data_IF_253061370744
#
_entry.id   IF_253061370744
#
_cell.length_a   1.000
_cell.length_b   1.000
_cell.length_c   1.000
_cell.angle_alpha   90.00
_cell.angle_beta   90.00
_cell.angle_gamma   90.00
#
_symmetry.space_group_name_H-M   'P 1'
#
loop_
_entity.id
_entity.type
_entity.pdbx_description
1 polymer ?
#
# COMPACT_ATOMS: atom_id res chain seq x y z
N UNK A 1 3.43 17.36 3.36
CA UNK A 1 4.40 16.28 4.71
C UNK A 1 3.32 15.92 6.26
N UNK A 2 3.59 14.77 6.70
CA UNK A 2 2.51 14.44 8.10
C UNK A 2 2.87 15.55 8.94
N UNK A 3 1.72 16.78 8.96
CA UNK A 3 1.86 17.56 9.90
C UNK A 3 1.49 17.17 11.41
N UNK A 4 2.37 17.44 12.51
CA UNK A 4 2.37 17.05 13.69
C UNK A 4 2.63 18.27 14.67
N UNK A 5 1.75 19.46 15.27
CA UNK A 5 0.61 19.16 14.56
C UNK A 5 -0.66 19.20 13.38
N UNK A 6 -1.68 18.45 13.25
CA UNK A 6 -2.27 18.61 11.65
C UNK A 6 -2.65 20.30 12.13
N UNK A 7 -2.83 20.89 11.15
CA UNK A 7 -3.96 22.18 10.83
C UNK A 7 -5.39 21.99 11.04
N UNK A 8 -5.69 21.21 10.21
CA UNK A 8 -7.08 20.48 10.18
C UNK A 8 -7.42 19.15 11.17
N UNK A 9 -7.95 19.18 12.45
CA UNK A 9 -8.74 17.81 12.87
C UNK A 9 -9.42 16.85 11.90
N UNK A 10 -8.91 15.58 12.35
CA UNK A 10 -9.08 14.30 11.47
C UNK A 10 -10.70 14.16 11.52
N UNK A 11 -11.48 14.11 10.73
CA UNK A 11 -12.76 13.57 10.47
C UNK A 11 -13.26 12.02 11.23
N UNK A 12 -14.42 11.90 11.30
CA UNK A 12 -14.37 10.42 12.19
C UNK A 12 -14.31 9.37 11.33
N UNK A 13 -14.54 9.18 9.89
CA UNK A 13 -13.74 8.38 9.19
C UNK A 13 -12.41 8.26 9.05
N UNK A 14 -11.52 8.98 9.13
CA UNK A 14 -10.33 9.61 9.27
C UNK A 14 -10.08 8.44 10.42
N UNK A 15 -10.36 8.97 11.44
CA UNK A 15 -10.23 8.46 12.57
C UNK A 15 -10.24 7.06 12.85
N UNK A 16 -11.25 6.52 12.47
CA UNK A 16 -12.01 5.44 12.28
C UNK A 16 -10.69 4.56 10.91
N UNK A 17 -10.39 4.54 9.87
CA UNK A 17 -9.36 4.22 9.34
C UNK A 17 -8.37 3.71 10.05
N UNK A 18 -7.69 4.78 10.97
CA UNK A 18 -6.36 5.25 11.29
C UNK A 18 -6.32 4.13 12.53
N UNK A 19 -7.44 4.04 13.37
CA UNK A 19 -7.49 3.50 14.78
C UNK A 19 -7.49 1.75 14.49
N UNK A 20 -8.54 1.57 13.13
CA UNK A 20 -8.96 0.19 12.48
C UNK A 20 -7.53 -0.48 12.12
N UNK A 21 -6.54 0.67 11.39
CA UNK A 21 -5.38 0.60 9.94
C UNK A 21 -4.79 0.29 11.48
N UNK A 22 -4.53 0.54 12.25
CA UNK A 22 -3.51 0.13 13.93
C UNK A 22 -4.06 -0.91 14.47
N UNK A 23 -4.93 -1.06 14.84
CA UNK A 23 -5.61 -2.24 15.48
C UNK A 23 -5.93 -3.72 14.64
N UNK A 24 -6.00 -3.67 13.57
CA UNK A 24 -6.77 -4.70 12.98
C UNK A 24 -5.48 -5.25 11.73
N UNK A 25 -5.00 -4.12 11.34
CA UNK A 25 -3.70 -4.54 10.27
C UNK A 25 -2.62 -4.42 11.10
N UNK A 26 -2.04 -3.58 11.53
CA UNK A 26 -0.46 -3.74 12.34
C UNK A 26 -0.52 -4.45 13.22
N UNK A 27 -1.16 -4.73 14.15
CA UNK A 27 -1.27 -5.09 15.10
C UNK A 27 -1.82 -6.99 14.91
N UNK A 28 -2.52 -7.13 14.07
CA UNK A 28 -2.80 -7.98 13.75
C UNK A 28 -1.91 -9.14 12.94
N UNK A 29 -0.81 -7.78 11.95
CA UNK A 29 0.32 -8.66 10.97
C UNK A 29 1.46 -8.75 11.93
N UNK A 30 1.55 -7.78 12.83
CA UNK A 30 2.66 -8.07 13.86
C UNK A 30 2.25 -9.59 14.67
N UNK A 31 1.08 -9.74 15.14
CA UNK A 31 1.15 -11.55 15.84
C UNK A 31 1.38 -12.33 14.85
N UNK A 32 0.76 -12.20 13.11
CA UNK A 32 1.15 -13.17 12.28
C UNK A 32 2.86 -13.44 12.02
N UNK A 33 3.31 -12.20 11.79
CA UNK A 33 4.93 -12.30 12.47
C UNK A 33 5.70 -13.09 13.45
N UNK A 34 4.75 -12.34 14.76
CA UNK A 34 5.52 -13.14 15.84
C UNK A 34 5.41 -14.36 16.29
N UNK A 35 4.37 -14.48 15.92
CA UNK A 35 3.19 -16.10 16.84
C UNK A 35 2.53 -16.59 15.54
N UNK A 36 3.61 -17.31 14.87
CA UNK A 36 1.92 -17.98 13.37
C UNK A 36 1.32 -18.71 14.00
N UNK A 37 2.42 -19.34 15.45
CA UNK A 37 1.31 -20.91 15.55
C UNK A 37 -0.05 -20.44 16.68
N UNK A 38 -0.35 -19.77 16.95
CA UNK A 38 -1.87 -19.21 17.15
C UNK A 38 -2.59 -19.79 16.01
N UNK A 39 -1.85 -19.19 14.87
CA UNK A 39 -2.81 -18.92 13.67
C UNK A 39 -3.10 -20.16 13.08
N UNK A 40 -2.12 -21.28 13.58
CA UNK A 40 -2.22 -22.62 13.02
C UNK A 40 -3.22 -23.28 14.14
N UNK A 41 -3.61 -22.87 14.78
CA UNK A 41 -4.48 -23.19 16.01
C UNK A 41 -5.98 -22.68 15.38
N UNK A 42 -5.98 -21.54 15.20
CA UNK A 42 -7.90 -20.70 14.90
C UNK A 42 -7.69 -20.64 13.75
N UNK A 43 -7.15 -20.56 12.82
CA UNK A 43 -7.21 -20.64 11.16
C UNK A 43 -7.34 -22.16 10.81
N UNK A 44 -7.06 -23.53 11.48
CA UNK A 44 -6.40 -24.22 10.70
C UNK A 44 -5.13 -24.18 9.02
N UNK A 45 -4.33 -23.26 9.78
CA UNK A 45 -3.01 -23.16 9.27
C UNK A 45 -1.64 -24.21 9.18
N UNK A 46 -1.14 -25.36 8.09
CA UNK A 46 -0.92 -25.84 7.97
C UNK A 46 0.83 -25.39 7.87
N UNK A 47 1.82 -26.18 8.90
CA UNK A 47 2.88 -25.70 8.91
C UNK A 47 3.87 -26.57 8.41
N UNK A 48 4.10 -26.50 7.24
CA UNK A 48 5.16 -27.80 6.57
C UNK A 48 6.04 -27.41 5.92
N UNK A 49 7.48 -27.72 5.53
CA UNK A 49 8.76 -26.78 5.76
C UNK A 49 9.07 -25.40 5.58
N UNK A 50 9.08 -24.49 4.46
CA UNK A 50 8.81 -23.08 4.79
C UNK A 50 7.79 -21.96 4.38
N UNK A 51 6.15 -22.96 4.92
CA UNK A 51 4.97 -22.42 5.14
C UNK A 51 5.14 -21.13 6.38
N UNK A 52 5.55 -21.40 7.39
CA UNK A 52 5.43 -20.27 8.09
C UNK A 52 6.64 -19.09 8.02
N UNK A 53 7.49 -18.96 6.93
CA UNK A 53 8.22 -18.27 6.83
C UNK A 53 7.11 -17.53 5.61
N UNK A 54 6.51 -17.89 4.84
CA UNK A 54 5.09 -17.35 4.07
C UNK A 54 4.38 -16.63 4.61
N UNK A 55 3.65 -17.47 5.97
CA UNK A 55 2.69 -17.13 6.89
C UNK A 55 3.51 -15.40 7.41
N UNK A 56 4.51 -15.51 7.79
CA UNK A 56 5.35 -14.46 8.26
C UNK A 56 5.49 -12.89 7.27
N UNK A 57 5.55 -13.55 6.10
CA UNK A 57 5.81 -12.24 5.06
C UNK A 57 4.44 -12.35 4.81
N UNK A 58 3.13 -12.73 4.76
CA UNK A 58 1.32 -12.54 5.06
C UNK A 58 1.64 -11.12 5.94
N UNK A 59 2.01 -11.90 7.28
CA UNK A 59 1.96 -10.90 7.86
C UNK A 59 2.58 -9.75 8.08
N UNK A 60 3.90 -9.21 7.46
CA UNK A 60 4.20 -8.62 7.21
C UNK A 60 3.76 -7.79 5.72
N UNK A 61 3.47 -8.04 4.93
CA UNK A 61 2.41 -7.61 4.11
C UNK A 61 1.19 -6.79 4.36
N UNK A 62 0.73 -7.28 5.55
CA UNK A 62 -0.55 -7.05 6.41
C UNK A 62 -0.18 -5.60 6.84
N UNK A 63 0.98 -5.53 7.54
CA UNK A 63 1.21 -4.27 8.36
C UNK A 63 1.63 -3.60 7.51
N UNK A 64 2.27 -3.59 6.39
CA UNK A 64 2.15 -2.74 5.57
C UNK A 64 1.24 -1.72 5.04
N UNK A 65 0.32 -2.85 4.28
CA UNK A 65 -0.92 -2.08 4.04
C UNK A 65 -1.43 -1.09 5.58
N UNK A 66 -1.53 -2.04 6.75
CA UNK A 66 -1.53 -1.07 7.53
C UNK A 66 -1.41 0.29 8.02
N UNK A 67 0.09 0.88 7.72
CA UNK A 67 0.92 1.95 7.73
C UNK A 67 0.28 2.58 6.49
N UNK A 68 0.55 2.44 5.50
CA UNK A 68 -0.50 3.02 4.23
C UNK A 68 -1.70 3.63 4.97
N UNK A 69 -2.31 2.92 5.35
CA UNK A 69 -3.16 3.53 5.44
C UNK A 69 -3.56 4.20 6.64
N UNK A 70 -2.54 3.85 7.36
CA UNK A 70 -2.38 5.33 8.67
C UNK A 70 -2.04 6.81 7.85
N UNK A 71 -1.19 6.18 7.36
CA UNK A 71 -0.09 7.39 6.45
C UNK A 71 -1.50 8.07 5.55
N UNK A 72 -2.59 7.11 4.92
CA UNK A 72 -3.79 7.78 4.48
C UNK A 72 -4.58 9.03 4.90
N UNK A 73 -4.81 8.61 6.48
CA UNK A 73 -5.66 8.72 7.28
C UNK A 73 -5.50 10.46 7.83
N UNK A 74 -3.61 10.57 7.80
CA UNK A 74 -3.07 11.40 8.00
C UNK A 74 -2.80 12.75 7.69
N UNK A 75 -2.53 11.85 6.10
CA UNK A 75 -1.72 13.04 4.98
C UNK A 75 -3.25 14.41 5.32
N UNK A 76 -2.16 15.51 5.34
CA UNK A 76 -3.03 16.86 4.56
C UNK A 76 -3.01 17.37 3.17
N UNK A 77 -1.76 16.71 2.58
CA UNK A 77 -1.43 16.74 1.39
C UNK A 77 -2.08 15.79 0.55
N UNK A 78 -3.27 16.20 0.05
CA UNK A 78 -4.36 15.64 -1.14
C UNK A 78 -4.94 16.21 -1.75
N UNK A 79 -5.85 15.96 -3.13
CA UNK A 79 -6.86 16.90 -3.50
C UNK A 79 -7.95 16.52 -3.32
N UNK A 80 -8.71 15.34 -2.90
CA UNK A 80 -9.86 14.77 -2.40
C UNK A 80 -9.49 14.46 -1.21
N UNK A 81 -10.41 14.73 -0.22
CA UNK A 81 -9.95 14.40 1.19
C UNK A 81 -10.35 12.78 1.42
N UNK A 82 -11.39 12.65 0.76
CA UNK A 82 -11.82 10.69 0.96
C UNK A 82 -11.53 10.24 -0.45
N UNK A 83 -10.87 10.75 -1.34
CA UNK A 83 -10.96 9.75 -2.49
C UNK A 83 -10.39 8.36 -2.69
N UNK A 84 -8.91 8.85 -1.65
CA UNK A 84 -8.23 7.09 -1.57
C UNK A 84 -8.74 6.35 -0.78
N UNK A 85 -9.62 6.95 0.19
CA UNK A 85 -10.12 6.41 1.46
C UNK A 85 -11.66 5.29 0.54
N UNK A 86 -12.24 6.14 0.31
CA UNK A 86 -13.40 5.63 -0.67
C UNK A 86 -13.15 4.32 -1.92
N UNK A 87 -12.08 4.88 -2.08
CA UNK A 87 -11.17 3.94 -3.43
C UNK A 87 -10.91 2.68 -2.96
N UNK A 88 -10.57 2.54 -1.52
CA UNK A 88 -9.90 1.17 -0.77
C UNK A 88 -11.28 0.24 -0.48
N UNK A 89 -12.18 1.20 -0.59
CA UNK A 89 -13.63 0.37 -0.41
C UNK A 89 -14.18 -0.41 -1.25
N UNK A 90 -13.78 -0.16 -2.90
CA UNK A 90 -14.05 -0.83 -3.69
C UNK A 90 -13.13 -1.59 -3.41
N UNK A 91 -11.69 -1.88 -3.63
CA UNK A 91 -11.19 -2.99 -3.89
C UNK A 91 -11.32 -3.87 -2.71
N UNK A 92 -11.55 -3.66 -1.43
CA UNK A 92 -11.67 -4.42 -0.50
C UNK A 92 -13.09 -4.99 -0.67
N UNK A 93 -14.26 -4.75 -1.17
CA UNK A 93 -15.54 -4.68 -1.41
C UNK A 93 -15.46 -6.27 -2.76
N UNK A 94 -14.42 -6.07 -3.43
CA UNK A 94 -14.70 -6.58 -4.39
C UNK A 94 -13.19 -7.71 -5.17
N UNK A 95 -12.41 -6.45 -5.10
CA UNK A 95 -11.20 -7.42 -5.37
C UNK A 95 -10.63 -8.62 -4.06
N UNK A 96 -10.67 -7.87 -3.13
CA UNK A 96 -10.14 -8.75 -1.68
C UNK A 96 -11.18 -10.52 -1.17
N UNK A 97 -12.25 -10.21 -1.94
CA UNK A 97 -13.60 -11.37 -1.81
C UNK A 97 -13.05 -12.03 -3.44
N UNK A 98 -13.06 -11.81 -4.52
CA UNK A 98 -12.69 -11.97 -5.62
C UNK A 98 -11.13 -12.98 -5.83
N UNK A 99 -10.30 -12.40 -4.74
CA UNK A 99 -8.79 -13.52 -4.99
C UNK A 99 -8.94 -13.79 -3.89
N UNK A 100 -9.76 -13.99 -2.60
CA UNK A 100 -9.63 -14.89 -1.62
C UNK A 100 -10.84 -16.18 -2.10
N UNK A 101 -11.48 -15.92 -2.94
CA UNK A 101 -12.46 -17.23 -3.54
C UNK A 101 -11.97 -17.44 -4.61
N UNK A 102 -10.80 -17.20 -5.28
CA UNK A 102 -9.90 -17.78 -6.09
C UNK A 102 -9.26 -18.80 -5.62
N UNK A 103 -8.54 -18.39 -4.41
CA UNK A 103 -7.44 -19.36 -3.58
C UNK A 103 -8.12 -20.28 -3.29
N UNK A 104 -9.59 -20.10 -2.25
CA UNK A 104 -10.07 -21.61 -2.34
C UNK A 104 -10.00 -22.46 -3.14
N UNK A 105 -11.06 -21.85 -4.48
CA UNK A 105 -11.35 -22.32 -5.26
C UNK A 105 -9.88 -23.31 -6.33
N UNK A 106 -9.05 -22.96 -6.13
CA UNK A 106 -7.88 -24.09 -6.21
C UNK A 106 -6.88 -24.37 -5.15
N UNK A 107 -7.56 -24.41 -3.93
CA UNK A 107 -7.45 -24.99 -3.00
C UNK A 107 -5.38 -24.28 -2.56
N UNK A 108 -5.22 -23.34 -3.06
CA UNK A 108 -4.02 -22.78 -2.18
C UNK A 108 -4.00 -22.22 -1.14
N UNK A 109 -5.13 -22.11 -0.32
CA UNK A 109 -5.48 -21.89 1.23
C UNK A 109 -6.46 -22.06 2.14
N UNK A 110 -5.91 -22.48 3.18
CA UNK A 110 -7.18 -22.95 3.91
C UNK A 110 -8.45 -22.28 3.75
N UNK A 111 -9.60 -22.73 4.01
CA UNK A 111 -11.32 -21.69 3.56
C UNK A 111 -11.46 -20.99 5.06
N UNK A 112 -10.69 -21.25 5.80
CA UNK A 112 -10.82 -20.78 7.10
C UNK A 112 -10.02 -18.97 6.91
N UNK A 113 -8.46 -19.50 6.50
CA UNK A 113 -7.60 -18.51 6.44
C UNK A 113 -8.42 -17.41 5.58
N UNK A 114 -8.72 -17.31 4.37
CA UNK A 114 -8.93 -16.77 3.07
C UNK A 114 -10.47 -16.17 3.88
N UNK A 115 -11.20 -16.59 4.42
CA UNK A 115 -12.27 -16.00 4.95
C UNK A 115 -12.56 -15.24 6.10
N UNK A 116 -11.52 -15.03 6.56
CA UNK A 116 -10.92 -14.47 7.85
C UNK A 116 -10.55 -13.07 7.50
N UNK A 117 -9.91 -13.11 6.49
CA UNK A 117 -9.59 -12.01 5.89
C UNK A 117 -10.14 -11.07 5.26
N UNK A 118 -11.30 -11.82 4.14
CA UNK A 118 -12.16 -11.94 3.45
C UNK A 118 -13.66 -11.11 4.22
N UNK A 119 -13.73 -11.15 5.10
CA UNK A 119 -15.08 -11.14 5.93
C UNK A 119 -14.17 -10.02 6.98
N UNK A 120 -13.15 -9.68 7.37
CA UNK A 120 -12.71 -8.61 8.01
C UNK A 120 -12.63 -7.34 6.76
N UNK A 121 -12.16 -7.75 6.18
CA UNK A 121 -12.27 -6.26 5.03
C UNK A 121 -13.66 -5.99 4.38
N UNK A 122 -14.37 -6.95 4.43
CA UNK A 122 -15.95 -6.66 3.91
C UNK A 122 -16.64 -5.87 5.30
N UNK A 123 -16.38 -5.70 6.44
CA UNK A 123 -16.69 -5.58 7.78
C UNK A 123 -16.21 -4.12 7.62
N UNK A 124 -14.59 -3.72 7.77
CA UNK A 124 -13.78 -2.55 7.90
C UNK A 124 -14.69 -1.32 6.68
N UNK A 125 -14.45 -1.72 5.53
CA UNK A 125 -14.95 -1.34 4.49
C UNK A 125 -16.82 -1.06 4.48
N UNK A 126 -17.98 -1.73 5.08
CA UNK A 126 -19.26 -1.39 5.38
C UNK A 126 -19.03 -0.31 6.52
N UNK A 127 -18.15 -0.49 7.32
CA UNK A 127 -18.13 0.23 8.60
C UNK A 127 -17.26 1.79 8.14
N UNK A 128 -16.37 1.71 7.00
CA UNK A 128 -15.62 2.99 6.80
C UNK A 128 -17.02 4.15 5.61
N UNK A 129 -17.37 2.91 5.22
CA UNK A 129 -18.89 3.65 4.19
C UNK A 129 -19.64 3.84 4.71
N UNK A 130 -20.11 3.77 6.27
CA UNK A 130 -21.24 3.90 7.03
C UNK A 130 -20.51 5.49 8.03
N UNK A 131 -19.61 5.24 8.61
CA UNK A 131 -18.94 6.39 9.24
C UNK A 131 -18.93 7.43 8.34
N UNK A 132 -18.45 7.29 6.91
CA UNK A 132 -18.27 8.45 6.06
C UNK A 132 -19.94 9.04 5.42
N UNK A 133 -20.52 8.47 4.82
CA UNK A 133 -22.24 8.52 4.67
C UNK A 133 -22.74 9.17 6.09
N UNK A 134 -22.60 8.92 7.64
CA UNK A 134 -22.95 9.66 8.63
C UNK A 134 -22.67 10.91 9.14
N UNK A 135 -21.16 11.20 8.48
CA UNK A 135 -20.44 12.48 8.42
C UNK A 135 -21.09 13.44 7.34
N UNK A 136 -21.81 13.05 6.37
CA UNK A 136 -22.76 13.78 5.21
C UNK A 136 -24.14 13.43 5.13
N UNK A 137 -24.82 14.79 6.47
CA UNK A 137 -26.14 14.60 5.78
C UNK A 137 -26.64 14.48 4.56
N UNK A 138 -27.28 13.58 4.19
CA UNK A 138 -27.80 13.73 2.85
C UNK A 138 -27.50 13.10 1.78
N UNK A 139 -26.13 12.57 2.21
CA UNK A 139 -24.86 12.11 1.62
C UNK A 139 -25.58 10.80 0.09
N UNK A 140 -25.54 10.54 -1.30
CA UNK A 140 -26.29 10.07 -1.71
C UNK A 140 -24.98 9.40 -2.60
N UNK A 141 -25.50 7.86 -3.41
CA UNK A 141 -24.74 6.56 -3.91
C UNK A 141 -23.86 7.73 -5.44
N UNK A 142 -24.78 8.79 -5.83
CA UNK A 142 -24.08 9.27 -6.63
C UNK A 142 -23.12 10.54 -6.20
N UNK A 143 -22.88 10.70 -5.00
CA UNK A 143 -21.43 11.31 -4.13
C UNK A 143 -20.71 10.36 -3.93
N UNK A 144 -21.24 9.22 -3.46
CA UNK A 144 -19.88 8.66 -3.29
C UNK A 144 -19.05 8.12 -4.66
N UNK A 145 -20.10 8.12 -5.81
CA UNK A 145 -19.36 7.47 -7.45
C UNK A 145 -18.73 8.95 -7.55
N UNK A 146 -18.90 9.92 -7.58
CA UNK A 146 -18.21 10.85 -7.57
C UNK A 146 -16.65 11.00 -7.05
N UNK A 147 -16.90 10.88 -5.94
CA UNK A 147 -15.40 11.27 -4.58
C UNK A 147 -14.45 10.02 -5.15
N UNK A 148 -15.53 8.61 -5.36
CA UNK A 148 -14.57 7.32 -6.13
C UNK A 148 -13.69 7.78 -7.25
N UNK A 149 -15.05 8.42 -8.12
CA UNK A 149 -14.09 8.48 -9.68
C UNK A 149 -12.83 10.11 -9.73
N UNK A 150 -13.06 10.55 -9.04
CA UNK A 150 -12.90 11.94 -9.12
C UNK A 150 -10.90 11.79 -9.36
N UNK A 151 -10.12 11.12 -8.23
CA UNK A 151 -9.08 10.59 -8.52
C UNK A 151 -8.52 10.22 -10.09
N UNK A 152 -9.57 9.35 -10.43
CA UNK A 152 -9.14 8.52 -11.47
C UNK A 152 -9.37 9.61 -12.92
N UNK A 153 -10.66 10.13 -13.10
CA UNK A 153 -11.21 10.96 -13.90
C UNK A 153 -10.30 12.42 -14.50
N UNK A 154 -9.12 12.66 -13.21
CA UNK A 154 -8.32 13.59 -13.40
C UNK A 154 -6.59 13.34 -13.66
N UNK A 155 -6.66 12.33 -13.54
CA UNK A 155 -5.58 11.49 -13.82
C UNK A 155 -4.39 12.11 -13.35
N UNK A 156 -3.98 12.83 -12.41
CA UNK A 156 -2.95 13.92 -12.03
C UNK A 156 -1.53 13.25 -11.89
N UNK A 157 -1.77 11.41 -11.50
CA UNK A 157 -0.68 10.65 -11.59
C UNK A 157 0.27 10.69 -12.80
N UNK A 158 -0.12 11.14 -13.96
CA UNK A 158 0.53 11.50 -15.16
C UNK A 158 0.83 12.82 -15.35
N UNK A 159 0.26 13.89 -14.80
CA UNK A 159 0.31 15.24 -15.02
C UNK A 159 1.25 16.03 -14.13
N UNK A 160 1.48 15.68 -13.42
CA UNK A 160 1.91 16.68 -12.00
C UNK A 160 3.83 16.12 -11.97
N UNK A 161 4.19 16.94 -11.90
CA UNK A 161 5.92 16.70 -10.99
C UNK A 161 6.40 15.34 -11.37
N UNK A 162 7.77 15.46 -11.04
CA UNK A 162 8.54 14.14 -11.70
C UNK A 162 8.12 12.93 -10.29
N UNK A 163 7.95 13.35 -9.31
CA UNK A 163 7.86 12.37 -7.90
C UNK A 163 6.22 11.55 -8.22
N UNK A 164 5.78 12.46 -8.40
CA UNK A 164 3.90 11.53 -8.42
C UNK A 164 4.20 10.89 -9.57
N UNK A 165 4.56 11.20 -10.98
CA UNK A 165 4.82 10.43 -11.89
C UNK A 165 5.44 9.10 -11.78
N UNK A 166 6.30 9.22 -10.86
CA UNK A 166 7.25 8.17 -10.71
C UNK A 166 6.55 7.39 -9.83
N UNK A 167 5.78 8.11 -8.83
CA UNK A 167 4.89 6.81 -7.79
C UNK A 167 4.07 6.27 -8.57
N UNK A 168 3.23 6.67 -9.47
CA UNK A 168 1.77 6.52 -10.47
C UNK A 168 2.36 5.18 -11.36
N UNK A 169 3.80 5.62 -12.33
CA UNK A 169 4.49 4.20 -12.57
C UNK A 169 4.77 3.00 -12.26
N UNK A 170 5.23 3.17 -11.07
CA UNK A 170 6.02 2.23 -10.42
C UNK A 170 4.85 1.36 -10.06
N UNK A 171 3.65 2.18 -9.27
CA UNK A 171 2.73 1.36 -8.82
C UNK A 171 2.15 0.89 -9.60
N UNK A 172 1.52 1.39 -10.95
CA UNK A 172 0.70 -0.03 -11.88
C UNK A 172 1.51 -1.01 -12.20
N UNK A 173 2.87 -0.87 -12.24
CA UNK A 173 4.17 -2.04 -12.84
C UNK A 173 4.00 -3.11 -11.38
N UNK A 174 4.07 -2.31 -10.39
CA UNK A 174 3.70 -3.20 -9.36
C UNK A 174 2.94 -4.08 -8.68
N UNK A 175 1.37 -3.33 -9.35
CA UNK A 175 0.29 -3.76 -9.39
C UNK A 175 0.56 -5.27 -10.09
N UNK A 176 0.58 -4.89 -11.47
CA UNK A 176 0.05 -5.96 -12.48
C UNK A 176 1.10 -6.95 -12.48
N UNK A 177 2.75 -6.56 -12.29
CA UNK A 177 3.11 -7.70 -12.48
C UNK A 177 3.19 -8.39 -11.19
N UNK A 178 3.35 -8.23 -9.59
CA UNK A 178 3.05 -9.00 -8.31
C UNK A 178 1.38 -9.88 -8.79
N UNK A 179 0.54 -8.95 -9.11
CA UNK A 179 -0.94 -9.78 -9.07
C UNK A 179 -0.70 -10.79 -10.45
N UNK A 180 0.24 -11.02 -11.36
CA UNK A 180 0.02 -12.11 -11.94
C UNK A 180 0.56 -13.37 -11.62
N UNK A 181 1.68 -12.90 -10.74
CA UNK A 181 2.44 -13.98 -10.35
C UNK A 181 1.42 -14.96 -8.97
N UNK A 182 0.34 -13.61 -8.34
CA UNK A 182 -0.03 -14.28 -7.15
C UNK A 182 -1.41 -15.23 -8.02
N UNK A 183 -2.06 -14.71 -9.29
CA UNK A 183 -2.70 -15.91 -9.86
C UNK A 183 -1.88 -16.43 -10.54
N UNK A 184 -0.82 -16.81 -10.80
CA UNK A 184 -0.08 -17.83 -11.58
C UNK A 184 1.48 -18.46 -10.48
N UNK A 185 1.40 -18.97 -9.37
CA UNK A 185 2.17 -19.70 -8.61
C UNK A 185 3.25 -19.94 -9.30
N UNK A 186 2.67 -20.88 -10.55
CA UNK A 186 4.11 -21.42 -11.40
C UNK A 186 5.07 -20.79 -11.68
N UNK A 187 4.40 -19.60 -12.41
CA UNK A 187 5.60 -18.19 -12.93
C UNK A 187 6.22 -17.67 -11.67
N UNK A 188 5.88 -17.43 -10.67
CA UNK A 188 6.54 -16.89 -9.58
C UNK A 188 7.65 -17.98 -9.08
N UNK A 189 7.28 -19.24 -8.97
CA UNK A 189 8.06 -20.80 -8.83
C UNK A 189 9.69 -20.67 -10.19
N UNK A 190 8.88 -20.62 -11.18
CA UNK A 190 9.77 -20.37 -12.57
C UNK A 190 10.59 -19.30 -12.03
N UNK A 191 9.97 -17.83 -12.10
CA UNK A 191 10.95 -17.06 -11.95
C UNK A 191 11.84 -16.21 -11.38
N UNK A 192 11.32 -17.17 -9.76
CA UNK A 192 12.40 -16.74 -8.53
C UNK A 192 13.18 -18.17 -8.31
N UNK A 193 13.06 -19.17 -9.31
CA UNK A 193 13.97 -20.39 -9.00
C UNK A 193 13.97 -20.93 -7.67
N UNK A 194 12.37 -21.14 -7.27
CA UNK A 194 12.60 -22.07 -5.16
C UNK A 194 11.91 -23.29 -5.66
N UNK A 195 12.48 -23.63 -4.35
CA UNK A 195 12.64 -24.97 -4.13
C UNK A 195 11.22 -25.93 -4.44
N UNK A 196 11.18 -26.93 -4.71
CA UNK A 196 9.99 -27.59 -4.29
C UNK A 196 9.00 -27.45 -3.24
N UNK A 197 7.93 -27.05 -3.12
CA UNK A 197 7.07 -26.14 -2.15
C UNK A 197 5.87 -27.38 -1.64
N UNK A 198 6.06 -27.84 -0.53
CA UNK A 198 5.45 -28.26 0.17
C UNK A 198 4.14 -28.04 0.53
N UNK A 199 2.50 -28.80 0.64
CA UNK A 199 1.56 -28.72 1.53
C UNK A 199 0.64 -27.27 0.53
N UNK A 200 0.85 -26.62 1.75
CA UNK A 200 0.12 -24.83 1.16
C UNK A 200 1.39 -23.36 0.98
N UNK A 201 2.59 -23.96 1.07
CA UNK A 201 3.43 -23.02 1.24
C UNK A 201 3.36 -22.05 -0.23
N UNK A 202 2.56 -22.69 -1.64
CA UNK A 202 2.56 -21.88 -2.62
C UNK A 202 1.69 -20.63 -2.22
N UNK A 203 0.46 -21.50 -2.04
CA UNK A 203 -0.95 -20.28 -1.53
C UNK A 203 -0.33 -19.03 -0.53
N UNK A 204 0.59 -19.42 0.40
CA UNK A 204 0.88 -18.41 1.12
C UNK A 204 1.48 -17.51 0.61
N UNK A 205 2.30 -18.33 0.18
CA UNK A 205 4.08 -17.13 -0.90
C UNK A 205 2.60 -16.15 -1.75
N UNK A 206 1.91 -16.96 -2.79
CA UNK A 206 0.69 -16.18 -3.90
C UNK A 206 0.09 -15.30 -2.92
N UNK A 207 -0.21 -15.22 -1.81
CA UNK A 207 -0.80 -14.36 -1.04
C UNK A 207 -0.45 -13.14 -0.28
N UNK A 208 0.99 -13.83 -0.34
CA UNK A 208 2.17 -12.19 0.36
C UNK A 208 2.49 -11.41 -1.03
N UNK A 209 2.23 -12.49 -2.45
CA UNK A 209 2.36 -11.43 -3.85
C UNK A 209 1.49 -10.66 -3.98
N UNK A 210 0.23 -11.22 -3.67
CA UNK A 210 -0.98 -10.06 -3.66
C UNK A 210 -1.08 -9.40 -2.78
N UNK A 211 -0.11 -9.16 -1.57
CA UNK A 211 -0.50 -7.92 -0.63
C UNK A 211 0.63 -6.99 -1.39
N UNK A 212 1.67 -7.79 -1.74
CA UNK A 212 2.75 -7.04 -2.81
C UNK A 212 1.76 -5.75 -3.79
N UNK A 213 0.82 -6.58 -4.57
CA UNK A 213 0.28 -6.04 -5.71
C UNK A 213 -0.56 -4.87 -5.16
N UNK A 214 -1.50 -5.11 -3.72
CA UNK A 214 -2.27 -3.90 -3.31
C UNK A 214 -1.43 -2.97 -3.06
N UNK A 215 -0.30 -3.17 -3.01
CA UNK A 215 0.63 -1.91 -2.32
C UNK A 215 0.95 -1.13 -3.79
N UNK A 216 1.34 -1.69 -4.62
CA UNK A 216 1.45 -1.34 -5.56
C UNK A 216 -0.23 -0.17 -6.28
N UNK A 217 -1.43 -0.87 -6.23
CA UNK A 217 -2.39 -0.15 -5.98
C UNK A 217 -2.70 1.40 -5.38
N UNK A 218 -2.17 0.80 -4.32
CA UNK A 218 -2.46 2.24 -3.31
C UNK A 218 -1.26 3.59 -3.75
N UNK A 219 -0.23 3.42 -4.34
CA UNK A 219 0.59 3.62 -4.97
C UNK A 219 -0.07 4.52 -6.09
N UNK A 220 -0.90 3.66 -6.82
CA UNK A 220 -1.63 4.33 -7.96
C UNK A 220 -2.47 5.80 -7.59
N UNK A 221 -3.50 5.15 -6.97
CA UNK A 221 -4.75 5.91 -5.93
C UNK A 221 -4.13 6.94 -5.30
N UNK A 222 -2.83 6.88 -4.58
CA UNK A 222 -1.89 7.74 -4.07
C UNK A 222 -1.56 9.21 -5.01
N UNK A 223 -1.02 8.89 -5.91
CA UNK A 223 -0.38 9.41 -6.93
C UNK A 223 -1.53 10.53 -7.91
N UNK A 224 -2.68 9.69 -8.00
CA UNK A 224 -4.21 10.36 -8.28
C UNK A 224 -4.82 11.38 -8.10
N UNK A 225 -3.85 11.10 -5.96
CA UNK A 225 -4.64 12.16 -5.38
C UNK A 225 -3.75 13.11 -4.63
N UNK A 226 -2.26 13.37 -5.51
CA UNK A 226 -1.21 14.12 -4.82
C UNK A 226 -0.67 13.84 -3.67
N UNK A 227 -1.00 12.29 -3.19
CA UNK A 227 -0.65 12.64 -1.74
C UNK A 227 1.11 12.12 -1.63
N UNK A 228 1.25 12.97 -2.14
CA UNK A 228 3.28 13.04 -1.22
C UNK A 228 4.16 12.55 -0.84
N UNK A 229 3.38 12.75 0.59
CA UNK A 229 3.87 11.87 1.88
C UNK A 229 3.94 10.67 1.49
N UNK A 230 3.13 9.65 0.34
CA UNK A 230 3.24 8.37 -0.30
C UNK A 230 4.53 7.81 -0.20
N UNK A 231 5.03 8.41 -1.12
CA UNK A 231 6.53 8.27 -1.52
C UNK A 231 7.64 7.90 -0.71
N UNK A 232 7.95 8.81 0.73
CA UNK A 232 8.78 9.09 1.75
C UNK A 232 8.25 7.83 2.64
N UNK A 233 6.94 7.48 3.00
CA UNK A 233 6.49 6.53 3.47
C UNK A 233 6.79 4.86 2.74
N UNK A 234 6.65 4.75 1.81
CA UNK A 234 6.94 3.94 0.91
C UNK A 234 8.40 3.53 0.72
N UNK A 235 8.95 4.40 0.67
CA UNK A 235 10.82 4.23 1.24
C UNK A 235 10.82 3.58 2.38
N UNK A 236 9.95 4.31 3.34
CA UNK A 236 10.59 4.12 5.13
C UNK A 236 10.24 2.29 5.10
N UNK A 237 9.07 2.25 4.81
CA UNK A 237 8.15 0.89 5.15
C UNK A 237 9.41 -0.46 4.52
N UNK A 238 10.03 0.07 3.17
CA UNK A 238 11.01 -1.28 2.67
C UNK A 238 11.92 -1.09 3.48
N UNK A 239 13.00 -0.25 3.93
CA UNK A 239 13.89 -0.20 4.10
C UNK A 239 14.22 -0.46 5.73
N UNK A 240 13.11 -0.16 6.57
CA UNK A 240 12.54 -0.41 7.83
C UNK A 240 12.95 -1.26 8.16
N UNK A 241 11.52 -1.70 7.26
CA UNK A 241 10.57 -3.08 7.78
C UNK A 241 10.79 -4.24 6.87
N UNK A 242 10.49 -4.35 5.58
CA UNK A 242 10.75 -5.10 4.79
C UNK A 242 12.32 -6.08 4.77
N UNK A 243 13.24 -5.04 4.58
CA UNK A 243 14.78 -5.25 4.60
C UNK A 243 15.16 -6.41 5.48
N UNK A 244 14.79 -5.27 7.27
CA UNK A 244 14.94 -6.32 7.95
C UNK A 244 14.23 -7.72 8.24
N UNK A 245 12.92 -7.53 7.93
CA UNK A 245 12.69 -8.93 8.36
C UNK A 245 12.73 -9.77 7.05
N UNK A 246 12.89 -9.51 5.77
CA UNK A 246 13.12 -10.25 4.74
C UNK A 246 14.40 -11.00 5.29
N UNK A 247 15.49 -10.08 5.78
CA UNK A 247 17.03 -11.04 6.11
C UNK A 247 16.71 -11.69 7.42
N UNK A 248 16.21 -11.60 8.19
CA UNK A 248 16.13 -12.49 9.40
C UNK A 248 15.35 -13.66 9.00
N UNK A 249 13.99 -13.63 8.16
CA UNK A 249 13.69 -15.14 7.19
C UNK A 249 14.15 -15.86 7.07
N UNK A 250 15.76 -14.68 6.10
CA UNK A 250 16.76 -15.65 5.20
C UNK A 250 17.53 -16.54 6.54
N UNK A 251 18.20 -15.92 7.42
CA UNK A 251 19.00 -16.43 8.33
C UNK A 251 18.68 -16.63 9.15
N UNK A 252 17.13 -17.38 8.91
CA UNK A 252 16.77 -18.56 9.79
C UNK A 252 16.29 -19.55 8.82
N UNK A 253 16.42 -19.62 7.71
CA UNK A 253 15.81 -20.37 6.61
C UNK A 253 14.76 -20.75 6.45
N UNK A 254 13.86 -19.63 6.91
CA UNK A 254 12.15 -19.61 6.75
C UNK A 254 11.91 -19.07 5.15
N UNK A 255 13.08 -18.69 4.46
CA UNK A 255 12.40 -18.05 3.26
C UNK A 255 13.95 -18.44 1.91
N UNK A 256 13.60 -18.90 0.73
CA UNK A 256 14.84 -18.94 -0.32
C UNK A 256 15.55 -17.86 -0.84
N UNK A 257 16.81 -17.90 -0.58
CA UNK A 257 18.02 -17.05 -0.91
C UNK A 257 17.57 -16.03 -2.20
N UNK A 258 16.84 -17.25 -3.43
CA UNK A 258 16.02 -16.16 -4.73
C UNK A 258 15.19 -15.33 -4.07
N UNK A 259 13.95 -15.94 -3.34
CA UNK A 259 12.88 -15.06 -3.42
C UNK A 259 13.32 -14.26 -2.50
N UNK A 260 14.39 -14.06 -0.88
CA UNK A 260 14.94 -13.27 -0.73
C UNK A 260 15.50 -12.17 -1.72
N UNK A 261 16.59 -12.23 -2.26
CA UNK A 261 17.03 -11.83 -3.36
C UNK A 261 16.41 -11.01 -4.49
N UNK A 262 15.31 -11.72 -4.73
CA UNK A 262 14.25 -10.87 -5.91
C UNK A 262 13.64 -9.73 -4.78
N UNK A 263 12.74 -10.00 -3.33
CA UNK A 263 12.38 -9.06 -2.74
C UNK A 263 13.17 -7.71 -2.43
N UNK A 264 14.16 -7.96 -2.02
CA UNK A 264 15.07 -6.82 -1.85
C UNK A 264 15.45 -6.29 -2.71
N UNK A 265 15.74 -6.86 -3.99
CA UNK A 265 16.36 -6.07 -5.23
C UNK A 265 15.31 -5.19 -5.95
N UNK A 266 14.09 -5.61 -5.69
CA UNK A 266 12.98 -5.09 -5.71
C UNK A 266 12.51 -3.41 -5.31
N UNK A 267 12.73 -4.59 -3.39
CA UNK A 267 12.82 -3.20 -2.71
C UNK A 267 13.36 -2.23 -2.59
N UNK A 268 15.13 -2.49 -3.24
CA UNK A 268 16.08 -1.16 -3.33
C UNK A 268 15.67 -0.48 -4.47
N UNK A 269 14.95 -1.13 -5.67
CA UNK A 269 15.12 -0.35 -6.54
C UNK A 269 13.85 0.33 -6.58
N UNK A 270 12.81 0.18 -6.21
CA UNK A 270 11.66 1.12 -5.78
C UNK A 270 11.92 2.16 -4.84
N UNK A 271 12.88 2.45 -3.61
CA UNK A 271 13.47 3.05 -2.65
C UNK A 271 14.18 3.76 -3.37
N UNK A 272 15.48 3.94 -4.27
CA UNK A 272 16.28 4.37 -4.89
C UNK A 272 15.12 5.54 -6.26
N UNK A 273 14.52 4.58 -6.55
CA UNK A 273 13.76 5.64 -7.64
C UNK A 273 12.86 6.50 -7.17
N UNK A 274 12.04 6.24 -5.95
CA UNK A 274 11.48 7.83 -5.34
C UNK A 274 12.52 8.61 -5.00
N UNK A 275 13.78 8.11 -3.96
CA UNK A 275 14.55 9.06 -3.11
C UNK A 275 15.28 9.83 -4.25
N UNK A 276 15.37 9.34 -5.68
CA UNK A 276 16.02 10.64 -6.76
C UNK A 276 15.08 11.44 -7.33
N UNK A 277 14.13 11.09 -7.37
CA UNK A 277 12.41 12.32 -7.45
C UNK A 277 12.67 12.87 -6.54
N UNK A 278 12.32 12.12 -5.74
CA UNK A 278 12.03 13.36 -4.27
C UNK A 278 13.37 14.36 -3.64
N UNK A 279 14.81 14.01 -4.39
CA UNK A 279 15.82 15.00 -4.42
C UNK A 279 16.14 15.99 -5.47
N UNK A 280 15.60 15.31 -6.32
CA UNK A 280 15.21 16.36 -7.85
C UNK A 280 14.42 17.42 -7.51
N UNK A 281 13.29 16.63 -6.87
CA UNK A 281 12.46 17.72 -6.43
C UNK A 281 12.64 19.01 -5.52
N UNK A 282 13.36 18.51 -4.42
CA UNK A 282 13.83 19.53 -3.59
C UNK A 282 15.11 20.26 -3.82
N UNK A 283 15.54 19.91 -4.94
CA UNK A 283 16.69 20.67 -5.37
C UNK A 283 16.46 22.01 -6.18
N UNK A 284 15.39 21.10 -6.86
CA UNK A 284 14.60 22.64 -7.72
C UNK A 284 13.49 23.43 -7.08
N UNK A 285 13.16 22.79 -5.91
CA UNK A 285 12.20 24.55 -5.26
C UNK A 285 12.96 25.12 -4.13
N UNK A 286 14.77 24.51 -4.12
CA UNK A 286 15.34 25.33 -3.79
C UNK A 286 16.34 26.55 -4.23
N UNK A 287 16.41 25.57 -5.39
CA UNK A 287 17.03 26.70 -6.50
C UNK A 287 16.23 28.03 -6.94
N UNK A 288 14.89 27.62 -6.95
CA UNK A 288 13.78 28.65 -7.13
C UNK A 288 13.23 29.94 -5.92
N UNK A 289 14.15 29.21 -5.00
CA UNK A 289 13.99 30.28 -3.72
C UNK A 289 14.97 31.40 -3.72
N UNK A 290 15.78 30.52 -4.16
CA UNK A 290 17.75 31.57 -4.24
C UNK A 290 17.57 32.81 -5.05
N UNK A 291 16.76 32.50 -6.64
CA UNK A 291 16.70 33.75 -7.45
C UNK A 291 15.36 35.19 -6.87
N UNK A 292 16.01 36.09 -6.34
CA UNK A 292 15.38 37.20 -6.24
C UNK A 292 14.35 37.54 -7.58
N UNK A 293 12.83 38.24 -7.02
CA UNK A 293 12.22 38.75 -8.10
C UNK A 293 13.63 40.06 -8.73
N UNK A 294 13.62 39.91 -9.72
CA UNK A 294 14.45 41.71 -10.72
C UNK A 294 13.80 42.65 -10.22
N UNK A 295 14.43 43.12 -9.45
CA UNK A 295 13.56 44.89 -9.42
C UNK A 295 14.07 45.52 -10.43
N UNK A 296 13.05 45.11 -10.85
CA UNK A 296 12.59 46.14 -12.26
C UNK A 296 12.43 47.58 -11.52
N UNK A 297 13.98 48.28 -11.48
CA UNK A 297 14.31 49.71 -11.33
C UNK A 297 12.92 50.20 -11.63
N UNK A 298 12.22 51.56 -11.07
CA UNK A 298 11.34 52.10 -11.88
C UNK A 298 12.29 53.58 -12.91
N UNK A 299 11.09 53.26 -13.89
CA UNK A 299 11.50 53.90 -15.07
C UNK A 299 10.99 55.55 -14.68
N UNK A 300 11.93 56.22 -14.68
CA UNK A 300 11.64 57.36 -14.64
C UNK A 300 11.19 58.25 -15.77
N UNK A 301 9.90 58.59 -15.78
CA UNK A 301 9.13 59.56 -17.18
C UNK A 301 9.53 60.99 -16.29
N UNK A 302 10.88 61.58 -17.27
CA UNK A 302 11.16 63.23 -17.00
C UNK A 302 9.86 63.26 -17.96
N UNK A 303 9.41 64.44 -17.75
CA UNK A 303 8.42 65.23 -18.49
C UNK A 303 9.11 66.46 -19.06
N UNK A 304 9.34 66.62 -20.00
CA UNK A 304 9.35 68.01 -20.97
C UNK A 304 8.92 67.36 -22.20
#
# INVERSE_FOLDING_TARGET
>A
MLSIPRHEPMSKTEKFVQWSSLVVYCLGGLTFMAVPKLYGIILNVEYTGRSEGYVRLVGLGVVEIGFLFIILARSTVRIHRYGTILASVVSRLVWVPATGLMFILRNMVPFTFASVFMGLDVLLSLSTLFMWCRERDGSSLGDFLKELLAPFRECHGMKVGGTITAVFFVGLIQTIFWYVLAVRPDFAHKMFVLDDLDGLADGYLAAFLYLISIHGLYHVLCANNLNHPFALASVSYRVLLDTPVSLVLLLVDQIERNLFLTIMSFNMFISTIFLAFLSRERLTITNTREDPPDVQAPTVTEDN
#
